data_IF_325647748097
#
_entry.id   IF_325647748097
#
_cell.length_a   1.000
_cell.length_b   1.000
_cell.length_c   1.000
_cell.angle_alpha   90.00
_cell.angle_beta   90.00
_cell.angle_gamma   90.00
#
_symmetry.space_group_name_H-M   'P 1'
#
loop_
_entity.id
_entity.type
_entity.pdbx_description
1 polymer ?
#
# COMPACT_ATOMS: atom_id res chain seq x y z
N UNK A 1 -1.66 -5.07 -18.59
CA UNK A 1 -0.80 -5.56 -17.74
C UNK A 1 0.76 -5.20 -18.38
N UNK A 2 1.46 -4.63 -17.68
CA UNK A 2 2.62 -3.61 -18.18
C UNK A 2 3.76 -4.72 -17.52
N UNK A 3 4.81 -5.12 -18.67
CA UNK A 3 5.84 -6.03 -17.66
C UNK A 3 7.43 -4.95 -18.05
N UNK A 4 8.05 -4.71 -17.42
CA UNK A 4 9.23 -4.30 -17.59
C UNK A 4 10.26 -5.25 -17.46
N UNK A 5 11.41 -4.65 -17.87
CA UNK A 5 12.72 -5.30 -18.28
C UNK A 5 13.37 -6.40 -16.85
N UNK A 6 13.76 -7.64 -17.02
CA UNK A 6 14.27 -8.17 -16.35
C UNK A 6 15.52 -7.38 -15.49
N UNK A 7 15.26 -7.24 -13.89
CA UNK A 7 16.26 -7.07 -13.21
C UNK A 7 17.60 -7.60 -12.83
N UNK A 8 17.53 -9.58 -12.86
CA UNK A 8 18.83 -10.66 -12.91
C UNK A 8 19.27 -10.66 -11.48
N UNK A 9 18.92 -10.13 -10.51
CA UNK A 9 19.12 -10.24 -9.10
C UNK A 9 17.92 -9.63 -8.44
N UNK A 10 17.62 -9.96 -6.91
CA UNK A 10 17.12 -9.64 -6.38
C UNK A 10 17.09 -8.12 -5.44
N UNK A 11 15.68 -7.32 -6.29
CA UNK A 11 16.07 -5.75 -5.66
C UNK A 11 16.37 -5.59 -4.31
N UNK A 12 15.74 -6.33 -3.33
CA UNK A 12 15.94 -6.16 -1.98
C UNK A 12 17.41 -6.57 -1.32
N UNK A 13 17.51 -7.71 -1.59
CA UNK A 13 19.15 -8.03 -1.13
C UNK A 13 20.10 -8.57 -2.27
N UNK A 14 20.21 -8.63 -3.36
CA UNK A 14 20.70 -8.25 -4.35
C UNK A 14 21.17 -9.78 -4.68
N UNK A 15 20.97 -11.28 -4.08
CA UNK A 15 20.58 -12.51 -4.73
C UNK A 15 20.55 -12.61 -5.84
N UNK A 16 21.12 -13.47 -6.87
CA UNK A 16 20.49 -14.15 -8.50
C UNK A 16 20.06 -15.19 -8.22
N UNK A 17 19.93 -16.04 -7.07
CA UNK A 17 19.22 -17.48 -7.35
C UNK A 17 17.68 -17.33 -6.78
N UNK A 18 17.46 -18.66 -7.34
CA UNK A 18 15.52 -18.53 -7.60
C UNK A 18 14.70 -16.96 -7.46
N UNK A 19 15.10 -15.89 -8.45
CA UNK A 19 14.33 -15.19 -8.95
C UNK A 19 13.14 -15.76 -9.47
N UNK A 20 11.93 -14.91 -8.82
CA UNK A 20 10.44 -14.90 -8.91
C UNK A 20 10.45 -13.51 -9.96
N UNK A 21 8.93 -13.32 -10.32
CA UNK A 21 8.45 -11.79 -10.57
C UNK A 21 8.07 -11.23 -9.21
N UNK A 22 8.72 -9.76 -9.37
CA UNK A 22 7.88 -9.05 -8.62
C UNK A 22 6.84 -8.01 -8.85
N UNK A 23 5.34 -8.55 -8.81
CA UNK A 23 4.13 -7.15 -9.00
C UNK A 23 4.66 -6.14 -7.89
N UNK A 24 4.37 -5.09 -8.37
CA UNK A 24 4.91 -3.54 -8.24
C UNK A 24 3.55 -3.24 -7.08
N UNK A 25 2.83 -2.83 -7.77
CA UNK A 25 1.15 -3.13 -6.64
C UNK A 25 1.16 -4.65 -6.71
N UNK A 26 0.44 -5.25 -5.40
CA UNK A 26 0.27 -6.59 -5.61
C UNK A 26 -0.69 -7.36 -6.18
N UNK A 27 -1.07 -8.45 -7.21
CA UNK A 27 -1.88 -8.59 -7.71
C UNK A 27 -3.57 -8.79 -7.21
N UNK A 28 -3.03 -9.03 -5.81
CA UNK A 28 -4.48 -8.80 -5.01
C UNK A 28 -5.07 -7.90 -4.81
N UNK A 29 -4.55 -6.82 -4.73
CA UNK A 29 -5.01 -4.99 -5.39
C UNK A 29 -5.86 -4.79 -6.92
N UNK A 30 -5.56 -5.51 -7.91
CA UNK A 30 -5.85 -5.32 -9.48
C UNK A 30 -4.65 -4.14 -9.34
N UNK A 31 -3.25 -4.92 -8.92
CA UNK A 31 -1.62 -4.56 -9.27
C UNK A 31 -1.36 -4.86 -10.74
N UNK A 32 -0.95 -4.12 -12.04
CA UNK A 32 -1.26 -4.80 -13.37
C UNK A 32 0.09 -4.67 -13.90
N UNK A 33 1.41 -3.76 -13.07
CA UNK A 33 2.84 -3.36 -13.32
C UNK A 33 3.41 -5.04 -12.99
N UNK A 34 4.43 -5.62 -13.32
CA UNK A 34 5.64 -6.48 -13.21
C UNK A 34 6.70 -6.17 -13.36
N UNK A 35 7.79 -6.38 -12.46
CA UNK A 35 9.09 -6.65 -12.83
C UNK A 35 9.63 -8.38 -12.38
N UNK A 36 10.05 -8.71 -14.16
CA UNK A 36 10.77 -10.33 -13.95
C UNK A 36 11.50 -9.92 -13.08
N UNK A 37 12.23 -11.09 -12.41
CA UNK A 37 13.08 -11.88 -11.98
C UNK A 37 14.41 -11.13 -11.16
N UNK A 38 13.37 -10.31 -10.03
CA UNK A 38 13.53 -9.14 -9.64
C UNK A 38 13.53 -9.64 -7.78
N UNK A 39 13.12 -10.95 -7.41
CA UNK A 39 12.86 -10.73 -5.93
C UNK A 39 13.10 -12.82 -5.80
N UNK A 40 13.90 -12.69 -4.52
CA UNK A 40 14.36 -13.91 -4.35
C UNK A 40 13.36 -14.77 -3.74
N UNK A 41 13.04 -16.15 -3.28
CA UNK A 41 12.21 -16.70 -2.37
C UNK A 41 12.11 -16.31 -1.20
N UNK A 42 13.24 -16.25 -0.28
CA UNK A 42 13.38 -15.63 0.60
C UNK A 42 12.73 -13.72 1.33
N UNK A 43 12.97 -13.06 -0.06
CA UNK A 43 12.32 -11.72 0.23
C UNK A 43 10.95 -11.81 -0.39
N UNK A 44 10.28 -12.57 -0.94
CA UNK A 44 9.21 -12.67 -1.94
C UNK A 44 8.38 -13.51 -0.45
N UNK A 45 8.66 -14.14 -0.08
CA UNK A 45 7.87 -14.83 1.85
C UNK A 45 7.80 -13.95 2.36
N UNK A 46 8.64 -12.69 2.85
CA UNK A 46 8.73 -11.47 3.43
C UNK A 46 7.53 -10.47 2.68
N UNK A 47 7.70 -10.22 1.55
CA UNK A 47 7.09 -9.01 1.12
C UNK A 47 5.21 -9.88 0.87
N UNK A 48 5.01 -10.79 0.46
CA UNK A 48 3.71 -11.84 0.36
C UNK A 48 3.37 -11.82 1.64
N UNK A 49 4.07 -11.91 2.78
CA UNK A 49 3.19 -12.22 4.30
C UNK A 49 2.51 -10.79 4.72
N UNK A 50 3.44 -9.77 4.33
CA UNK A 50 2.65 -8.46 5.06
C UNK A 50 1.28 -7.74 4.11
N UNK A 51 1.81 -8.38 2.76
CA UNK A 51 0.95 -7.95 1.76
C UNK A 51 -1.12 -9.16 1.74
N UNK A 52 -0.14 -10.10 2.28
CA UNK A 52 -1.17 -10.96 2.65
C UNK A 52 -2.45 -10.64 3.72
N UNK A 53 -1.47 -10.25 4.88
CA UNK A 53 -1.80 -9.33 6.16
C UNK A 53 -3.01 -8.35 5.97
N UNK A 54 -2.52 -7.23 5.22
CA UNK A 54 -3.47 -6.16 4.67
C UNK A 54 -4.45 -6.46 3.60
N UNK A 55 -4.32 -7.03 3.33
CA UNK A 55 -5.40 -7.48 1.91
C UNK A 55 -6.59 -8.54 2.92
N UNK A 56 -6.54 -9.40 3.37
CA UNK A 56 -7.16 -9.77 4.32
C UNK A 56 -7.40 -9.36 5.42
N UNK A 57 -6.70 -8.56 6.22
CA UNK A 57 -7.13 -7.64 7.39
C UNK A 57 -8.19 -6.19 7.16
N UNK A 58 -7.19 -5.70 7.11
CA UNK A 58 -7.80 -3.91 7.31
C UNK A 58 -8.93 -3.25 5.34
N UNK A 59 -8.20 -4.47 4.45
CA UNK A 59 -8.57 -3.69 2.84
C UNK A 59 -9.73 -5.25 2.85
N UNK A 60 -9.88 -6.15 3.69
CA UNK A 60 -10.83 -7.49 3.31
C UNK A 60 -12.33 -6.92 2.50
N UNK A 61 -12.67 -6.45 3.45
CA UNK A 61 -14.19 -5.40 3.22
C UNK A 61 -14.40 -4.90 1.91
N UNK A 62 -13.71 -3.91 1.89
CA UNK A 62 -13.41 -3.30 0.46
C UNK A 62 -13.08 -3.95 -1.06
N UNK A 63 -12.21 -4.83 -0.32
CA UNK A 63 -11.68 -5.45 -1.79
C UNK A 63 -12.99 -6.36 -1.99
N UNK A 64 -13.56 -7.15 -1.39
CA UNK A 64 -14.75 -7.98 -1.72
C UNK A 64 -16.13 -7.02 -2.14
N UNK A 65 -16.22 -6.16 -1.76
CA UNK A 65 -17.47 -5.20 -1.94
C UNK A 65 -17.43 -4.37 -3.22
N UNK A 66 -16.14 -4.00 -3.55
CA UNK A 66 -15.69 -3.47 -4.82
C UNK A 66 -15.51 -4.44 -6.10
N UNK A 67 -14.85 -5.95 -6.00
CA UNK A 67 -15.12 -7.08 -6.59
C UNK A 67 -13.05 -6.71 -6.68
N UNK A 68 -12.65 -6.08 -6.12
CA UNK A 68 -10.79 -6.10 -6.25
C UNK A 68 -10.18 -7.31 -5.84
N UNK A 69 -9.85 -8.16 -6.69
CA UNK A 69 -8.68 -8.85 -6.20
C UNK A 69 -8.60 -10.29 -7.75
N UNK A 70 -7.72 -10.85 -7.23
CA UNK A 70 -7.53 -11.84 -8.68
C UNK A 70 -8.31 -13.07 -8.94
N UNK A 71 -9.38 -13.16 -10.09
CA UNK A 71 -10.04 -13.98 -10.24
C UNK A 71 -9.89 -15.58 -9.61
N UNK A 72 -9.18 -15.84 -9.37
CA UNK A 72 -8.71 -17.10 -8.80
C UNK A 72 -8.93 -17.57 -7.26
N UNK A 73 -9.40 -16.47 -6.37
CA UNK A 73 -10.12 -16.93 -5.38
C UNK A 73 -11.50 -15.64 -4.93
N UNK A 74 -12.10 -16.13 -5.67
CA UNK A 74 -13.88 -15.77 -5.55
C UNK A 74 -13.92 -15.44 -4.30
N UNK A 75 -14.02 -15.96 -2.98
CA UNK A 75 -14.34 -16.01 -1.79
C UNK A 75 -12.64 -15.41 -1.08
N UNK A 76 -13.30 -14.07 -0.30
CA UNK A 76 -12.45 -13.29 0.12
C UNK A 76 -12.56 -14.13 1.79
N UNK A 77 -11.15 -14.35 1.99
CA UNK A 77 -11.07 -14.83 3.41
C UNK A 77 -11.10 -14.01 4.14
N UNK A 78 -11.98 -13.79 5.25
CA UNK A 78 -12.42 -13.35 6.28
C UNK A 78 -11.70 -13.67 7.54
N UNK A 79 -11.11 -14.21 8.01
CA UNK A 79 -10.68 -15.30 8.85
C UNK A 79 -9.86 -14.31 9.76
N UNK A 80 -9.27 -13.61 8.74
CA UNK A 80 -8.37 -12.14 9.45
C UNK A 80 -9.07 -11.15 10.27
N UNK A 81 -10.17 -11.18 9.92
CA UNK A 81 -11.38 -10.23 10.76
C UNK A 81 -11.78 -10.43 11.89
N UNK A 82 -12.54 -10.22 12.78
CA UNK A 82 -13.10 -10.65 13.96
C UNK A 82 -14.14 -9.75 14.09
N UNK A 83 -15.75 -10.87 13.43
CA UNK A 83 -17.01 -9.98 13.42
C UNK A 83 -17.66 -10.66 14.03
N UNK A 84 -18.56 -9.53 14.97
CA UNK A 84 -19.38 -9.98 16.19
C UNK A 84 -20.87 -9.13 16.23
N UNK A 85 -21.99 -9.82 15.96
CA UNK A 85 -23.08 -9.47 15.70
C UNK A 85 -24.43 -9.84 16.86
N UNK A 86 -25.10 -8.64 16.95
CA UNK A 86 -25.70 -9.06 18.30
C UNK A 86 -27.42 -8.74 17.55
N UNK A 87 -27.80 -10.05 17.79
CA UNK A 87 -29.58 -9.87 17.75
C UNK A 87 -30.73 -10.41 18.52
N UNK A 88 -31.64 -9.45 19.15
CA UNK A 88 -32.00 -9.95 20.31
C UNK A 88 -31.47 -10.32 21.45
N UNK A 89 -30.62 -9.40 21.47
CA UNK A 89 -29.35 -9.79 22.36
C UNK A 89 -28.73 -10.43 22.74
N UNK A 90 -28.56 -11.45 21.61
CA UNK A 90 -28.04 -12.96 21.30
C UNK A 90 -26.31 -12.22 20.90
N UNK A 91 -25.21 -12.87 21.27
CA UNK A 91 -24.25 -12.16 20.48
C UNK A 91 -23.78 -13.20 19.58
N UNK A 92 -23.17 -13.44 18.48
CA UNK A 92 -22.94 -14.65 17.30
C UNK A 92 -21.34 -13.86 16.72
N UNK A 93 -20.92 -14.77 16.68
CA UNK A 93 -19.98 -14.69 15.92
C UNK A 93 -19.99 -14.81 14.02
N UNK A 94 -20.04 -13.62 13.23
CA UNK A 94 -20.29 -13.51 11.99
C UNK A 94 -19.24 -14.30 11.10
N UNK A 95 -19.13 -15.31 10.38
CA UNK A 95 -18.18 -15.51 9.16
C UNK A 95 -18.82 -14.75 8.06
N UNK A 96 -17.14 -14.10 7.54
CA UNK A 96 -17.98 -12.59 6.75
C UNK A 96 -18.77 -12.94 5.34
N UNK A 97 -20.04 -13.04 5.51
CA UNK A 97 -20.66 -12.88 4.12
C UNK A 97 -21.70 -11.94 4.92
N UNK A 98 -22.51 -12.81 5.92
CA UNK A 98 -24.06 -12.47 6.38
C UNK A 98 -24.57 -11.31 6.68
N UNK A 99 -23.61 -10.60 6.95
CA UNK A 99 -23.51 -9.17 8.13
C UNK A 99 -24.08 -7.64 7.31
N UNK A 100 -24.31 -7.91 5.86
CA UNK A 100 -24.62 -6.93 5.00
C UNK A 100 -23.54 -5.47 4.94
N UNK A 101 -22.42 -5.87 5.36
CA UNK A 101 -21.23 -4.60 6.01
C UNK A 101 -21.12 -3.58 4.65
N UNK A 102 -21.01 -2.32 5.46
CA UNK A 102 -20.88 -1.32 3.97
C UNK A 102 -19.33 -1.53 3.57
N UNK A 103 -19.03 -1.20 2.38
CA UNK A 103 -17.36 -1.01 1.89
C UNK A 103 -16.79 0.26 2.49
N UNK A 104 -15.54 -0.45 2.83
CA UNK A 104 -14.81 0.22 3.77
C UNK A 104 -13.40 -0.06 3.70
N UNK A 105 -12.46 0.70 3.86
CA UNK A 105 -11.21 0.47 4.18
C UNK A 105 -10.65 1.65 4.69
N UNK A 106 -9.85 1.01 5.38
CA UNK A 106 -8.95 2.47 6.50
C UNK A 106 -7.61 2.91 5.73
N UNK A 107 -6.90 3.90 6.30
CA UNK A 107 -6.21 4.41 5.43
C UNK A 107 -5.46 5.03 7.24
N UNK A 108 -3.67 5.08 7.20
CA UNK A 108 -3.46 5.88 7.96
C UNK A 108 -2.79 6.97 7.87
N UNK A 109 -3.34 8.09 8.59
CA UNK A 109 -3.06 9.76 8.77
C UNK A 109 -1.10 9.82 9.57
N UNK A 110 -0.40 9.85 8.63
CA UNK A 110 1.01 10.32 8.37
C UNK A 110 1.54 11.55 8.64
N UNK A 111 2.18 12.41 9.29
CA UNK A 111 2.45 13.35 8.88
C UNK A 111 3.76 13.09 7.54
N UNK A 112 4.57 13.92 6.62
CA UNK A 112 5.50 13.79 5.81
C UNK A 112 6.71 13.19 6.23
N UNK A 113 7.34 12.10 5.24
CA UNK A 113 8.34 11.44 5.80
C UNK A 113 9.64 12.29 6.35
N UNK A 114 9.82 11.97 7.41
CA UNK A 114 10.93 12.91 8.40
C UNK A 114 12.14 13.01 7.39
N UNK A 115 12.67 12.22 6.17
CA UNK A 115 13.80 12.08 5.93
C UNK A 115 13.45 13.91 4.67
N UNK A 116 12.14 13.95 4.13
CA UNK A 116 11.48 15.15 3.58
C UNK A 116 11.29 16.23 3.99
N UNK A 117 10.65 16.65 5.37
CA UNK A 117 9.67 17.26 6.50
C UNK A 117 11.25 18.19 7.21
N UNK A 118 10.64 19.60 7.44
CA UNK A 118 11.53 20.27 8.14
C UNK A 118 11.35 19.88 9.14
N UNK A 119 9.60 19.74 10.11
CA UNK A 119 9.42 19.32 11.08
C UNK A 119 10.16 18.63 11.92
N UNK A 120 10.79 19.13 12.75
CA UNK A 120 11.19 18.30 13.77
C UNK A 120 10.83 16.86 14.52
N UNK A 121 11.37 15.54 14.58
CA UNK A 121 10.37 14.97 15.34
C UNK A 121 10.94 15.56 16.46
N UNK A 122 10.20 15.51 17.20
CA UNK A 122 9.83 16.08 18.75
C UNK A 122 9.22 14.58 19.37
N UNK A 123 9.42 14.71 20.57
CA UNK A 123 9.30 13.30 21.33
C UNK A 123 7.85 12.76 21.63
N UNK A 124 6.52 13.79 20.70
CA UNK A 124 5.38 14.08 20.55
C UNK A 124 4.87 13.87 19.20
N UNK A 125 5.22 12.34 18.83
CA UNK A 125 4.49 12.35 17.18
C UNK A 125 3.32 12.92 17.15
N UNK A 126 2.90 13.52 15.48
CA UNK A 126 1.49 13.86 15.85
C UNK A 126 0.75 12.38 15.90
N UNK A 127 -0.47 12.27 16.82
CA UNK A 127 -0.88 11.36 16.56
C UNK A 127 -1.23 10.22 15.33
N UNK A 128 -0.40 9.74 14.99
CA UNK A 128 -0.99 8.50 14.13
C UNK A 128 -2.60 8.10 13.85
N UNK A 129 -3.23 8.56 13.13
CA UNK A 129 -4.67 8.48 12.82
C UNK A 129 -4.99 7.21 11.97
N UNK A 130 -6.05 6.46 12.70
CA UNK A 130 -6.35 5.79 11.92
C UNK A 130 -7.92 6.23 11.08
N UNK A 131 -8.33 6.21 9.69
CA UNK A 131 -9.50 7.03 9.27
C UNK A 131 -10.10 5.46 8.59
N UNK A 132 -11.44 5.83 9.09
CA UNK A 132 -12.04 4.71 8.28
C UNK A 132 -13.24 5.04 7.27
N UNK A 133 -13.00 4.96 5.64
CA UNK A 133 -13.68 5.39 4.85
C UNK A 133 -15.22 4.45 4.79
N UNK A 134 -16.15 5.38 4.40
CA UNK A 134 -17.16 4.48 3.72
C UNK A 134 -17.83 4.93 2.58
N UNK A 135 -18.07 4.45 1.25
CA UNK A 135 -18.29 4.72 0.13
C UNK A 135 -19.63 4.58 0.02
N UNK A 136 -20.57 4.14 0.55
CA UNK A 136 -22.09 4.06 0.50
C UNK A 136 -22.70 5.41 1.46
N UNK A 137 -23.79 5.58 0.63
CA UNK A 137 -24.79 6.20 1.36
C UNK A 137 -25.69 5.74 2.13
N UNK A 138 -25.08 6.35 3.81
CA UNK A 138 -26.12 5.43 5.09
C UNK A 138 -27.30 5.11 4.70
N UNK A 139 -28.15 5.87 3.29
CA UNK A 139 -29.87 5.24 3.47
C UNK A 139 -29.66 4.85 2.30
N UNK A 140 -28.90 3.63 1.41
CA UNK A 140 -29.04 2.87 0.10
C UNK A 140 -28.44 1.94 1.10
N UNK A 141 -27.36 1.79 2.10
CA UNK A 141 -27.54 0.28 3.25
C UNK A 141 -28.15 -0.48 3.32
N UNK A 142 -28.51 -1.59 3.35
CA UNK A 142 -29.36 -2.49 3.30
C UNK A 142 -29.74 -2.26 4.85
N UNK A 143 -30.65 -2.33 5.28
CA UNK A 143 -31.19 -2.38 7.05
C UNK A 143 -30.90 -3.37 7.80
N UNK A 144 -29.84 -3.22 8.77
CA UNK A 144 -28.91 -3.88 8.87
C UNK A 144 -30.08 -4.75 9.97
N UNK A 145 -29.75 -6.24 9.29
CA UNK A 145 -30.47 -7.59 10.01
C UNK A 145 -29.76 -7.49 11.39
N UNK A 146 -29.38 -6.65 11.84
CA UNK A 146 -28.63 -7.31 13.22
C UNK A 146 -28.59 -5.24 14.15
N UNK A 147 -29.13 -5.39 15.42
CA UNK A 147 -28.73 -4.50 16.18
C UNK A 147 -27.49 -3.79 16.72
N UNK A 148 -26.76 -4.43 16.48
CA UNK A 148 -24.94 -4.28 16.67
C UNK A 148 -24.14 -4.98 15.66
N UNK A 149 -23.06 -4.05 15.00
CA UNK A 149 -22.10 -5.37 14.48
C UNK A 149 -20.76 -4.69 15.24
N UNK A 150 -20.19 -5.39 15.55
CA UNK A 150 -18.60 -5.04 15.65
C UNK A 150 -17.39 -5.35 14.95
N UNK A 151 -16.86 -4.92 14.35
CA UNK A 151 -15.78 -5.20 13.35
C UNK A 151 -14.45 -5.29 14.51
N UNK A 152 -13.30 -6.21 14.53
CA UNK A 152 -11.91 -5.80 14.82
C UNK A 152 -11.10 -6.12 13.70
N UNK A 153 -10.53 -4.56 13.66
CA UNK A 153 -9.64 -4.79 12.63
C UNK A 153 -8.03 -5.04 13.02
N UNK A 154 -7.06 -6.03 12.20
CA UNK A 154 -5.57 -6.46 12.90
C UNK A 154 -4.84 -5.44 12.40
N UNK A 155 -4.81 -3.78 12.57
CA UNK A 155 -4.18 -2.79 12.07
C UNK A 155 -2.52 -3.09 12.65
N UNK A 156 -1.79 -2.90 11.84
CA UNK A 156 -0.70 -2.95 11.79
C UNK A 156 0.63 -2.01 10.98
N UNK A 157 1.03 -0.37 11.55
CA UNK A 157 1.26 0.09 10.67
C UNK A 157 2.24 0.25 10.06
N UNK A 158 3.37 -0.66 10.89
CA UNK A 158 4.74 -1.60 10.02
C UNK A 158 4.38 -1.94 8.26
N UNK A 159 3.32 -2.75 8.81
CA UNK A 159 3.02 -3.86 7.51
C UNK A 159 2.19 -2.90 6.51
N UNK A 160 1.48 -2.07 6.50
CA UNK A 160 0.98 -0.82 6.04
C UNK A 160 2.37 -0.60 5.22
N UNK A 161 3.11 0.64 6.27
CA UNK A 161 4.11 1.31 5.65
C UNK A 161 5.22 0.40 4.73
N UNK A 162 5.33 -1.13 5.34
CA UNK A 162 6.16 -2.11 3.94
C UNK A 162 5.63 -2.33 3.02
N UNK A 163 4.01 -2.29 2.73
CA UNK A 163 3.27 -2.19 2.01
C UNK A 163 3.91 -1.17 0.89
N UNK A 164 3.49 0.07 0.97
CA UNK A 164 4.00 1.36 0.58
C UNK A 164 5.27 1.45 0.40
N UNK A 165 5.81 1.37 1.13
CA UNK A 165 7.58 0.85 0.67
C UNK A 165 7.88 0.05 -0.26
N UNK A 166 6.80 -1.03 -0.45
CA UNK A 166 7.48 -2.04 -1.31
C UNK A 166 7.31 -1.59 -3.00
N UNK A 167 5.85 -0.81 -2.82
CA UNK A 167 5.07 -0.64 -4.40
C UNK A 167 6.16 0.64 -4.44
N UNK A 168 6.42 1.39 -4.06
CA UNK A 168 7.56 2.63 -4.14
C UNK A 168 8.39 2.06 -4.63
N UNK A 169 9.23 1.43 -4.02
CA UNK A 169 10.47 0.83 -4.09
C UNK A 169 10.68 0.22 -5.67
N UNK A 170 9.89 -0.91 -5.73
CA UNK A 170 9.90 -1.62 -7.32
C UNK A 170 9.43 -0.75 -7.85
N UNK A 171 8.52 0.42 -7.95
CA UNK A 171 8.24 1.39 -8.87
C UNK A 171 9.52 1.98 -9.37
N UNK A 172 10.30 2.62 -8.28
CA UNK A 172 11.82 3.18 -8.73
C UNK A 172 12.29 2.68 -9.13
N UNK A 173 12.79 1.09 -9.15
CA UNK A 173 13.79 0.70 -9.51
C UNK A 173 13.24 0.11 -11.08
N UNK A 174 11.98 -0.09 -11.53
CA UNK A 174 11.33 -0.07 -12.26
C UNK A 174 11.55 0.84 -13.79
N UNK A 175 11.15 1.98 -12.74
CA UNK A 175 11.58 3.33 -13.71
C UNK A 175 12.99 4.10 -13.86
N UNK A 176 13.67 3.89 -12.73
CA UNK A 176 15.43 4.26 -13.08
C UNK A 176 15.97 2.85 -12.60
N UNK A 177 16.15 1.58 -12.93
CA UNK A 177 16.93 0.57 -12.55
C UNK A 177 17.11 0.40 -11.49
N UNK A 178 17.55 -0.71 -11.20
CA UNK A 178 18.45 -0.88 -9.67
C UNK A 178 19.34 0.16 -9.00
N UNK A 179 20.50 0.18 -10.03
CA UNK A 179 21.42 1.38 -9.73
C UNK A 179 21.23 2.52 -9.91
N UNK A 180 19.88 2.90 -10.31
CA UNK A 180 20.02 4.68 -10.66
C UNK A 180 19.60 5.17 -9.03
N UNK A 181 19.62 4.54 -8.55
CA UNK A 181 19.74 5.27 -7.08
C UNK A 181 20.18 4.81 -6.34
N UNK A 182 20.45 5.52 -4.91
CA UNK A 182 21.10 4.77 -3.39
C UNK A 182 19.96 4.34 -2.43
N UNK A 183 19.40 3.20 -2.75
CA UNK A 183 18.55 2.59 -1.99
C UNK A 183 18.54 2.55 -0.36
N UNK A 184 17.64 3.13 -0.02
CA UNK A 184 17.41 3.29 1.09
C UNK A 184 15.98 2.75 2.35
N UNK A 185 15.23 2.67 1.54
CA UNK A 185 13.86 2.16 1.84
C UNK A 185 13.91 0.47 2.06
N UNK A 186 14.94 -0.30 1.54
CA UNK A 186 15.06 -2.16 1.68
C UNK A 186 15.25 -2.63 3.08
N UNK A 187 15.26 -1.77 4.33
CA UNK A 187 15.45 -2.76 5.39
C UNK A 187 13.71 -2.22 5.75
N UNK A 188 13.11 -1.49 5.72
CA UNK A 188 11.47 -1.28 5.74
C UNK A 188 10.66 -2.09 4.88
N UNK A 189 11.07 -2.45 3.69
CA UNK A 189 10.39 -3.67 2.58
C UNK A 189 10.90 -5.04 3.43
N UNK A 190 11.48 -5.20 3.91
CA UNK A 190 12.30 -6.62 4.89
C UNK A 190 11.94 -6.47 6.16
N UNK A 191 11.15 -5.71 6.64
CA UNK A 191 10.60 -5.34 8.20
C UNK A 191 11.91 -5.77 8.99
N UNK A 192 12.90 -5.24 8.35
CA UNK A 192 14.04 -4.89 9.46
C UNK A 192 14.43 -3.85 10.14
N UNK A 193 13.40 -2.93 9.45
CA UNK A 193 13.39 -1.51 10.16
C UNK A 193 12.26 -1.12 10.77
N UNK A 194 12.35 -0.29 12.09
CA UNK A 194 11.32 0.51 13.14
C UNK A 194 10.62 1.04 12.59
N UNK A 195 11.61 2.56 12.46
CA UNK A 195 11.29 4.06 11.84
C UNK A 195 10.71 4.18 10.85
N UNK A 196 9.31 3.48 10.25
CA UNK A 196 9.02 3.16 8.97
C UNK A 196 8.20 4.76 8.65
N UNK A 197 8.32 5.63 9.27
CA UNK A 197 7.69 7.22 9.09
C UNK A 197 8.90 8.19 9.04
N UNK A 198 10.00 7.33 8.90
CA UNK A 198 11.41 7.93 7.94
C UNK A 198 11.08 8.51 6.61
N UNK A 199 10.38 7.04 6.06
CA UNK A 199 10.16 6.79 4.54
C UNK A 199 8.98 6.72 4.23
N UNK A 200 8.17 6.81 5.02
CA UNK A 200 6.73 6.53 4.66
C UNK A 200 5.71 7.84 5.29
N UNK A 201 4.94 8.53 4.44
CA UNK A 201 4.34 9.84 5.24
C UNK A 201 2.90 10.05 4.13
N UNK A 202 1.98 10.79 4.77
CA UNK A 202 0.82 11.04 3.74
C UNK A 202 1.17 11.90 3.02
N UNK A 203 1.12 12.11 1.93
CA UNK A 203 0.69 13.32 1.06
C UNK A 203 0.14 14.17 0.84
N UNK A 204 -0.09 14.95 1.30
CA UNK A 204 -1.20 16.27 2.26
C UNK A 204 -1.18 17.03 0.74
N UNK A 205 -0.42 17.39 0.06
CA UNK A 205 -0.78 18.82 -1.00
C UNK A 205 -1.47 18.56 -1.82
N UNK A 206 -2.26 19.60 -2.92
CA UNK A 206 -2.68 19.17 -3.76
C UNK A 206 -2.15 18.92 -4.55
N UNK A 207 -1.80 17.53 -5.40
CA UNK A 207 -1.15 16.45 -6.43
C UNK A 207 -1.53 16.86 -7.76
N UNK A 208 -0.59 17.41 -8.70
CA UNK A 208 -1.08 17.38 -10.10
C UNK A 208 -0.41 16.19 -10.91
N UNK A 209 -1.74 15.15 -11.08
CA UNK A 209 -1.15 13.66 -11.38
C UNK A 209 -1.36 13.87 -13.23
N UNK A 210 -0.12 13.29 -13.71
CA UNK A 210 -0.12 13.59 -15.12
C UNK A 210 -1.94 12.83 -15.81
N UNK A 211 -2.13 13.54 -16.73
CA UNK A 211 -3.46 13.42 -17.63
C UNK A 211 -3.56 12.04 -17.70
N UNK A 212 -2.15 11.22 -18.12
CA UNK A 212 -2.63 9.53 -18.54
C UNK A 212 -2.78 8.67 -17.22
N UNK A 213 -2.80 9.43 -15.96
CA UNK A 213 -3.19 8.49 -14.74
C UNK A 213 -4.66 8.79 -14.67
N UNK A 214 -5.58 9.70 -15.60
CA UNK A 214 -7.01 9.69 -15.42
C UNK A 214 -7.54 8.60 -15.75
N UNK A 215 -8.35 8.69 -14.35
CA UNK A 215 -9.33 7.21 -13.94
C UNK A 215 -8.82 5.76 -13.52
N UNK A 216 -7.68 6.15 -13.57
CA UNK A 216 -6.37 4.95 -13.01
C UNK A 216 -6.91 4.27 -11.78
N UNK A 217 -6.74 3.28 -11.49
CA UNK A 217 -7.29 2.42 -10.60
C UNK A 217 -6.18 2.96 -9.37
N UNK A 218 -4.92 3.00 -9.80
CA UNK A 218 -3.75 3.69 -8.71
C UNK A 218 -3.44 4.43 -9.36
N UNK A 219 -2.62 4.92 -8.62
CA UNK A 219 -1.61 6.31 -9.34
C UNK A 219 -0.03 6.74 -8.66
N UNK A 220 0.85 6.15 -9.41
CA UNK A 220 2.26 6.34 -9.04
C UNK A 220 3.10 7.44 -10.00
N UNK A 221 3.65 8.36 -8.91
CA UNK A 221 4.63 9.13 -9.39
C UNK A 221 5.61 9.17 -9.06
N UNK A 222 6.66 9.70 -9.57
CA UNK A 222 8.23 9.39 -9.34
C UNK A 222 8.57 11.06 -9.09
N UNK A 223 9.16 11.68 -8.33
CA UNK A 223 10.35 12.63 -8.14
C UNK A 223 11.72 12.60 -7.46
N UNK A 224 11.71 13.72 -7.82
CA UNK A 224 13.69 14.02 -7.59
C UNK A 224 13.09 15.36 -6.43
N UNK A 225 13.43 15.56 -5.09
CA UNK A 225 13.51 16.12 -4.41
C UNK A 225 14.34 16.65 -3.06
N UNK A 226 14.85 17.56 -3.10
CA UNK A 226 16.24 17.57 -1.90
C UNK A 226 16.84 16.30 -1.99
N UNK A 227 17.42 16.32 -2.86
CA UNK A 227 18.66 15.03 -3.28
C UNK A 227 18.17 13.92 -2.93
N UNK A 228 16.54 13.45 -2.82
CA UNK A 228 15.96 12.39 -2.58
C UNK A 228 15.30 11.79 -3.68
N UNK A 229 15.04 10.50 -3.89
CA UNK A 229 14.08 9.74 -5.03
C UNK A 229 12.84 9.55 -4.20
N UNK A 230 11.95 9.98 -4.55
CA UNK A 230 10.47 10.23 -3.89
C UNK A 230 9.11 9.46 -4.64
N UNK A 231 8.77 8.18 -4.31
CA UNK A 231 7.80 7.96 -4.95
C UNK A 231 6.21 8.15 -3.91
N UNK A 232 5.29 8.76 -5.06
CA UNK A 232 3.52 9.18 -4.49
C UNK A 232 3.18 7.90 -5.23
N UNK A 233 2.27 7.54 -4.20
CA UNK A 233 1.65 6.23 -4.18
C UNK A 233 0.42 6.63 -3.82
N UNK A 234 -1.03 6.32 -4.72
CA UNK A 234 -2.24 6.49 -4.59
C UNK A 234 -2.91 5.43 -4.88
N UNK A 235 -3.54 3.93 -4.19
CA UNK A 235 -3.80 3.29 -4.02
C UNK A 235 -5.59 3.93 -4.81
N UNK A 236 -6.39 2.79 -4.88
CA UNK A 236 -7.59 3.00 -5.25
C UNK A 236 -8.14 4.16 -5.02
N UNK A 237 -7.59 5.13 -6.33
CA UNK A 237 -8.07 6.50 -6.88
C UNK A 237 -9.07 7.18 -7.03
N UNK A 238 -10.08 6.33 -7.31
CA UNK A 238 -11.25 6.50 -7.70
C UNK A 238 -12.41 6.82 -6.70
N UNK A 239 -11.76 6.33 -5.30
CA UNK A 239 -12.60 5.69 -3.69
C UNK A 239 -11.56 6.93 -3.05
N UNK A 240 -10.97 7.91 -3.60
CA UNK A 240 -10.32 8.62 -3.08
C UNK A 240 -9.35 8.70 -1.61
N UNK A 241 -8.69 7.57 -1.98
CA UNK A 241 -7.95 6.57 -0.72
C UNK A 241 -6.43 8.02 -0.81
N UNK A 242 -6.31 7.89 0.04
CA UNK A 242 -5.09 9.46 0.17
C UNK A 242 -3.80 8.96 -0.06
N UNK A 243 -3.28 9.72 -0.92
CA UNK A 243 -1.99 9.94 -1.49
C UNK A 243 -0.51 9.55 -0.19
N UNK A 244 0.13 8.52 -0.89
CA UNK A 244 1.50 8.67 0.16
C UNK A 244 2.81 9.27 -0.30
N UNK A 245 3.73 9.72 -0.24
CA UNK A 245 5.02 9.87 -0.19
C UNK A 245 5.94 9.11 0.47
N UNK A 246 6.93 8.34 -0.61
CA UNK A 246 7.97 7.09 -0.08
C UNK A 246 8.68 7.61 -0.53
N UNK A 247 9.98 8.05 0.55
CA UNK A 247 11.67 8.07 0.43
C UNK A 247 11.75 6.75 0.18
N UNK A 248 12.55 6.27 -1.13
CA UNK A 248 12.73 5.29 -1.84
C UNK A 248 14.27 5.23 -1.66
N UNK A 249 15.07 5.86 -1.81
CA UNK A 249 16.43 6.34 -1.65
C UNK A 249 17.17 7.61 -2.28
N UNK A 250 18.56 8.22 -1.95
CA UNK A 250 19.06 9.24 -2.67
C UNK A 250 19.42 9.16 -3.99
N UNK A 251 18.96 10.07 -4.73
CA UNK A 251 19.08 10.49 -6.15
C UNK A 251 20.59 10.68 -6.63
N UNK A 252 20.91 9.63 -7.30
CA UNK A 252 22.57 10.35 -7.51
C UNK A 252 22.93 11.55 -9.02
N UNK A 253 21.60 11.90 -9.33
CA UNK A 253 21.55 13.19 -9.70
C UNK A 253 21.62 14.55 -8.70
N UNK A 254 23.22 15.00 -8.45
CA UNK A 254 23.34 16.71 -7.84
C UNK A 254 22.97 17.47 -8.59
N UNK A 255 21.76 17.86 -8.31
CA UNK A 255 21.45 19.10 -9.53
C UNK A 255 20.88 19.16 -11.33
N UNK A 256 19.63 19.14 -11.57
CA UNK A 256 19.30 19.59 -12.63
C UNK A 256 19.70 18.01 -13.46
N UNK A 257 18.98 17.07 -13.45
CA UNK A 257 18.46 16.83 -14.96
C UNK A 257 16.79 16.19 -14.91
N UNK A 258 15.78 17.41 -15.93
CA UNK A 258 14.58 16.75 -16.09
C UNK A 258 15.17 15.47 -16.47
N UNK A 259 14.29 14.25 -15.87
CA UNK A 259 13.73 13.24 -16.27
C UNK A 259 13.05 13.25 -17.46
N UNK A 260 13.39 12.17 -18.93
CA UNK A 260 12.57 12.31 -19.70
C UNK A 260 10.72 11.99 -19.98
N UNK A 261 9.99 12.64 -20.61
CA UNK A 261 8.90 12.96 -20.53
C UNK A 261 8.71 11.40 -21.44
N UNK A 262 8.13 10.31 -20.70
CA UNK A 262 8.14 9.66 -22.07
C UNK A 262 6.67 8.51 -21.63
#
# INVERSE_FOLDING_TARGET
MKTYTPVGRCIYCGSKERLSKEHIIPAGLRGDMILPRSSCEKCAGITSSYEGHIQRGIWALFRRNKGIGSGRHKETDFSALSIQAVRAGVSSKLTGVEAGLPSSFISLSLPLPTLISAVPVGDTWPAMACNLHHFEDEREMPKPSFEQVTIRYGLSPKYFCALFAKIAYSFAVAECGVDGFIPLVQPLCLLKEREAWQYVGREWTTLMWPSELDGAMHKLQIRNESGFVIVTVQLFAPFNFPPYAVVVGRSLVYGSRNWPET
#
